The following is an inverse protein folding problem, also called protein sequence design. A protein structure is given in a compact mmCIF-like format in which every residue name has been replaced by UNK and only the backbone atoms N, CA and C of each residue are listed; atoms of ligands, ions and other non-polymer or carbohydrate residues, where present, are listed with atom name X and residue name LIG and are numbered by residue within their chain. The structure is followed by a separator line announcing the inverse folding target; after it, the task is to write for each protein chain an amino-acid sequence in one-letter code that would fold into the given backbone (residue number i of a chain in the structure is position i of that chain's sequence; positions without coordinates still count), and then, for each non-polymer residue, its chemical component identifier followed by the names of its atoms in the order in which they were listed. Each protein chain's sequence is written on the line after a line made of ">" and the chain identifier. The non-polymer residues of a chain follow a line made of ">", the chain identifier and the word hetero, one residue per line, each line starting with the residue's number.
data_IF_592514108427
#
_entry.id   IF_592514108427
#
_cell.length_a   1.000
_cell.length_b   1.000
_cell.length_c   1.000
_cell.angle_alpha   90.00
_cell.angle_beta   90.00
_cell.angle_gamma   90.00
#
_symmetry.space_group_name_H-M   'P 1'
#
loop_
_entity.id
_entity.type
_entity.pdbx_description
1 polymer ?
#
# COMPACT_ATOMS: atom_id res chain seq x y z
N UNK A 1 -2.93 8.45 9.57
CA UNK A 1 -2.81 7.65 10.82
C UNK A 1 -2.15 6.54 10.54
N UNK A 2 -2.17 5.50 11.36
CA UNK A 2 -1.67 4.03 11.15
C UNK A 2 -2.70 3.16 10.81
N UNK A 3 -3.04 2.17 10.42
CA UNK A 3 -3.70 1.31 10.10
C UNK A 3 -3.40 -0.26 10.05
N UNK A 4 -3.58 -0.63 10.89
CA UNK A 4 -2.94 -2.20 12.20
C UNK A 4 -3.72 -2.97 11.16
N UNK A 5 -2.87 -4.78 11.31
CA UNK A 5 -3.39 -5.60 10.92
C UNK A 5 -4.40 -5.75 10.05
N UNK A 6 -4.18 -4.90 8.83
CA UNK A 6 -5.23 -5.23 7.20
C UNK A 6 -4.80 -5.97 6.29
N UNK A 7 -5.97 -6.43 5.95
CA UNK A 7 -5.45 -7.31 4.35
C UNK A 7 -5.88 -6.36 3.11
N UNK A 8 -4.58 -6.74 2.31
CA UNK A 8 -4.75 -6.05 0.80
C UNK A 8 -5.17 -6.45 0.09
N UNK A 9 -6.03 -6.30 -0.57
CA UNK A 9 -7.10 -7.64 -1.44
C UNK A 9 -6.79 -6.94 -2.95
N UNK A 10 -6.02 -6.09 -3.24
CA UNK A 10 -5.64 -5.55 -4.45
C UNK A 10 -4.27 -4.89 -4.58
N UNK A 11 -3.65 -4.70 -5.20
CA UNK A 11 -2.45 -4.27 -5.95
C UNK A 11 -2.61 -3.73 -7.26
N UNK A 12 -2.01 -2.61 -7.22
CA UNK A 12 -2.05 -2.23 -9.14
C UNK A 12 -0.78 -1.23 -9.16
N UNK A 13 -0.63 -1.75 -9.98
CA UNK A 13 0.94 -0.36 -10.72
C UNK A 13 0.92 -0.26 -11.96
N UNK A 14 1.21 1.19 -12.50
CA UNK A 14 1.48 1.19 -14.14
C UNK A 14 2.51 1.76 -14.37
N UNK A 15 3.51 1.34 -15.52
CA UNK A 15 4.34 2.32 -16.09
C UNK A 15 4.48 3.54 -16.17
N UNK A 16 5.13 4.60 -15.54
CA UNK A 16 4.90 6.06 -15.29
C UNK A 16 5.50 6.76 -13.90
N UNK A 17 5.25 7.88 -13.68
CA UNK A 17 5.83 8.71 -12.89
C UNK A 17 5.23 8.11 -11.20
N UNK A 18 5.87 6.82 -10.90
CA UNK A 18 6.19 6.52 -9.36
C UNK A 18 4.57 6.04 -9.14
N UNK A 19 3.55 5.52 -10.32
CA UNK A 19 2.46 5.30 -10.17
C UNK A 19 2.00 3.51 -9.75
N UNK A 20 1.97 3.75 -8.38
CA UNK A 20 1.65 2.30 -7.57
C UNK A 20 -0.04 2.74 -6.22
N UNK A 21 -0.92 1.81 -6.45
CA UNK A 21 -1.75 2.09 -5.75
C UNK A 21 -2.62 0.34 -5.27
N UNK A 22 -3.02 0.67 -4.14
CA UNK A 22 -3.48 -0.56 -3.39
C UNK A 22 -4.73 -0.62 -2.57
N UNK A 23 -5.86 -1.32 -2.72
CA UNK A 23 -7.37 -1.25 -2.11
C UNK A 23 -6.34 -3.02 -0.46
N UNK A 24 -6.70 -1.53 0.56
CA UNK A 24 -6.67 -1.92 1.77
C UNK A 24 -8.25 -2.05 1.84
N UNK A 25 -8.40 -3.50 3.05
CA UNK A 25 -9.53 -3.80 3.18
C UNK A 25 -9.77 -2.65 4.54
N UNK A 26 -10.90 -2.12 4.89
CA UNK A 26 -11.42 -1.29 5.95
C UNK A 26 -10.97 -0.07 6.18
N UNK A 27 -10.00 0.20 5.74
CA UNK A 27 -9.29 1.35 5.78
C UNK A 27 -9.79 2.45 4.40
N UNK A 28 -10.02 2.35 2.93
CA UNK A 28 -11.25 2.95 2.28
C UNK A 28 -11.46 2.30 1.00
N UNK A 29 -12.18 2.38 0.33
CA UNK A 29 -13.45 1.51 -0.13
C UNK A 29 -12.68 1.53 -1.46
N UNK A 30 -11.82 2.35 -1.90
CA UNK A 30 -11.13 3.14 -3.34
C UNK A 30 -10.06 2.63 -3.13
N UNK A 31 -9.16 2.57 -4.39
CA UNK A 31 -7.56 2.82 -4.59
C UNK A 31 -6.90 4.06 -3.78
N UNK A 32 -5.87 3.43 -3.11
CA UNK A 32 -5.46 3.95 -1.64
C UNK A 32 -4.14 4.02 -2.58
N UNK A 33 -3.43 5.60 -3.38
CA UNK A 33 -2.11 5.83 -3.96
C UNK A 33 -1.10 5.66 -2.90
N UNK A 34 0.16 4.97 -3.29
CA UNK A 34 1.09 5.19 -2.66
C UNK A 34 2.34 6.19 -2.74
N UNK A 35 2.24 6.77 -2.52
CA UNK A 35 3.04 8.14 -2.56
C UNK A 35 4.18 8.32 -1.14
N UNK A 36 5.44 8.47 -1.14
CA UNK A 36 6.66 8.95 -0.20
C UNK A 36 7.45 9.36 -0.94
N UNK A 37 7.25 10.30 -1.81
CA UNK A 37 8.78 11.69 -1.86
C UNK A 37 9.49 11.26 -2.79
N UNK A 38 9.93 9.66 -3.21
CA UNK A 38 11.02 9.33 -3.85
C UNK A 38 10.27 7.49 -4.62
N UNK A 39 10.86 7.63 -5.86
CA UNK A 39 10.82 6.06 -6.36
C UNK A 39 10.69 4.81 -5.89
N UNK A 40 11.85 4.83 -5.09
CA UNK A 40 12.09 3.63 -4.32
C UNK A 40 11.44 3.45 -2.87
N UNK A 41 11.05 4.37 -2.31
CA UNK A 41 9.75 4.51 -1.34
C UNK A 41 8.54 3.46 -1.80
N UNK A 42 8.28 4.57 -3.12
CA UNK A 42 6.62 3.35 -3.97
C UNK A 42 7.16 1.97 -4.22
N UNK A 43 8.24 2.05 -4.74
CA UNK A 43 8.44 0.16 -5.23
C UNK A 43 8.94 -0.90 -4.17
N UNK A 44 9.15 -0.23 -3.02
CA UNK A 44 9.69 -1.14 -1.55
C UNK A 44 8.02 -0.87 -0.43
N UNK A 45 7.62 -0.23 -0.91
CA UNK A 45 5.90 -0.43 -0.45
C UNK A 45 4.91 -0.88 -1.23
N UNK A 46 5.00 -0.61 -2.06
CA UNK A 46 4.35 -1.73 -3.18
C UNK A 46 4.79 -3.34 -3.32
N UNK A 47 6.11 -3.64 -3.38
CA UNK A 47 6.40 -4.58 -3.19
C UNK A 47 5.71 -5.40 -1.82
N UNK A 48 6.10 -4.67 -0.29
CA UNK A 48 5.48 -5.11 0.62
C UNK A 48 3.86 -5.60 0.86
N UNK A 49 2.98 -5.12 -0.28
CA UNK A 49 2.00 -4.65 -0.06
C UNK A 49 1.34 -6.22 -1.15
N UNK A 50 2.34 -5.58 -1.91
CA UNK A 50 1.92 -7.23 -2.91
C UNK A 50 2.25 -8.68 -2.58
N UNK A 51 3.40 -9.22 -1.20
CA UNK A 51 4.02 -9.80 -0.72
C UNK A 51 2.58 -10.13 0.14
N UNK A 52 2.41 -9.14 0.66
CA UNK A 52 0.96 -9.47 2.02
C UNK A 52 -0.26 -10.07 1.06
N UNK A 53 -0.20 -9.39 -0.14
CA UNK A 53 -1.55 -9.95 -1.08
C UNK A 53 -1.45 -11.23 -1.43
N UNK A 54 0.16 -11.78 -1.72
CA UNK A 54 -0.09 -12.98 -2.59
C UNK A 54 0.29 -14.19 -1.41
N UNK A 55 0.63 -13.72 -0.21
CA UNK A 55 0.49 -14.71 1.44
C UNK A 55 -0.89 -14.69 1.66
N UNK A 56 -1.40 -13.72 1.65
CA UNK A 56 -3.00 -13.95 2.68
C UNK A 56 -2.35 -13.09 3.60
N UNK A 57 -1.32 -12.21 4.02
CA UNK A 57 -0.63 -11.69 4.87
C UNK A 57 -1.30 -10.35 5.48
N UNK A 58 -1.35 -9.88 6.59
CA UNK A 58 -1.81 -8.80 7.10
C UNK A 58 -0.62 -7.75 6.96
N UNK A 59 -0.83 -6.33 6.67
CA UNK A 59 0.37 -5.21 6.82
C UNK A 59 -0.85 -4.53 7.81
N UNK A 60 0.52 -3.16 8.50
CA UNK A 60 0.29 -2.62 8.93
C UNK A 60 0.27 -1.15 8.18
N UNK A 61 -0.49 -0.08 7.52
CA UNK A 61 -0.18 0.43 6.77
C UNK A 61 -0.51 2.65 7.17
N UNK A 62 0.71 3.34 7.24
CA UNK A 62 0.07 4.62 7.71
C UNK A 62 -0.47 5.35 6.17
N UNK A 63 -1.59 5.65 6.46
CA UNK A 63 -2.17 6.74 5.21
C UNK A 63 -2.29 8.31 5.81
N UNK A 64 -1.95 9.26 4.76
CA UNK A 64 -1.87 10.46 5.24
C UNK A 64 -2.35 11.13 3.80
N UNK A 65 -3.11 11.83 3.88
CA UNK A 65 -4.32 12.41 2.90
C UNK A 65 -4.48 11.85 1.76
N UNK A 66 -5.08 10.36 2.09
CA UNK A 66 -5.82 9.56 1.21
C UNK A 66 -4.61 9.03 0.40
N UNK A 67 -3.22 8.68 1.04
CA UNK A 67 -2.45 8.31 0.23
C UNK A 67 -1.40 7.45 1.53
N UNK A 68 -1.00 6.20 1.15
CA UNK A 68 -0.01 4.90 1.89
C UNK A 68 1.67 5.71 1.67
N UNK A 69 1.85 6.18 2.78
CA UNK A 69 3.77 7.09 2.84
C UNK A 69 3.94 5.61 3.82
N UNK A 70 3.48 4.96 3.80
CA UNK A 70 4.43 3.80 4.94
C UNK A 70 3.78 2.35 5.16
N UNK A 71 4.06 1.10 4.97
CA UNK A 71 3.94 0.16 5.12
C UNK A 71 4.32 -1.08 5.58
N UNK A 72 4.22 -1.63 6.70
CA UNK A 72 5.20 -2.67 7.21
C UNK A 72 3.93 -3.96 7.37
N UNK A 73 4.95 -5.16 6.79
CA UNK A 73 4.10 -6.90 6.91
C UNK A 73 4.09 -7.20 8.13
N UNK A 74 2.94 -7.85 8.84
CA UNK A 74 3.19 -8.97 10.02
C UNK A 74 3.49 -10.38 9.47
#
# INVERSE_FOLDING_TARGET
>A
MWHNNKTVTRTHCKAGSQQAWAIVQDVDPNWLRVKTGSADGVTNIYMILNIALSNSRKVDVFVEGGMISQATLI
#
